data_IF_604063580527
#
_entry.id   IF_604063580527
#
_cell.length_a   1.000
_cell.length_b   1.000
_cell.length_c   1.000
_cell.angle_alpha   90.00
_cell.angle_beta   90.00
_cell.angle_gamma   90.00
#
_symmetry.space_group_name_H-M   'P 1'
#
loop_
_entity.id
_entity.type
_entity.pdbx_description
1 polymer ?
#
# COMPACT_ATOMS: atom_id res chain seq x y z
N UNK A 1 -18.40 -46.41 13.01
CA UNK A 1 -19.10 -47.56 13.95
C UNK A 1 -19.92 -48.57 13.41
N UNK A 2 -21.17 -47.80 12.98
CA UNK A 2 -22.32 -48.85 12.83
C UNK A 2 -22.30 -49.78 11.77
N UNK A 3 -20.79 -49.15 10.80
CA UNK A 3 -20.75 -50.09 9.34
C UNK A 3 -19.76 -51.43 9.83
N UNK A 4 -18.47 -50.77 10.95
CA UNK A 4 -17.87 -52.06 10.91
C UNK A 4 -18.18 -53.17 11.58
N UNK A 5 -19.31 -52.88 12.29
CA UNK A 5 -20.10 -54.09 13.79
C UNK A 5 -20.90 -54.81 12.85
N UNK A 6 -21.99 -54.26 11.77
CA UNK A 6 -22.43 -54.58 10.89
C UNK A 6 -21.62 -56.01 9.95
N UNK A 7 -20.40 -55.38 9.77
CA UNK A 7 -19.55 -56.79 9.09
C UNK A 7 -19.33 -57.72 9.61
N UNK A 8 -18.78 -57.24 11.29
CA UNK A 8 -17.87 -58.56 12.29
C UNK A 8 -19.29 -59.59 12.76
N UNK A 9 -20.72 -59.17 12.34
CA UNK A 9 -21.71 -59.50 13.17
C UNK A 9 -22.34 -60.68 11.74
N UNK A 10 -21.92 -59.71 10.27
CA UNK A 10 -21.84 -60.82 9.01
C UNK A 10 -21.29 -61.67 8.84
N UNK A 11 -19.91 -61.81 8.98
CA UNK A 11 -18.77 -62.46 9.10
C UNK A 11 -19.13 -63.52 9.95
N UNK A 12 -19.73 -63.60 11.85
CA UNK A 12 -19.89 -64.52 12.56
C UNK A 12 -20.95 -65.47 12.05
N UNK A 13 -21.92 -64.56 11.29
CA UNK A 13 -23.25 -65.92 11.11
C UNK A 13 -22.85 -66.53 9.33
N UNK A 14 -21.85 -65.97 8.78
CA UNK A 14 -21.12 -67.43 7.79
C UNK A 14 -20.85 -68.74 7.95
N UNK A 15 -19.45 -68.54 9.80
CA UNK A 15 -19.30 -69.37 10.29
C UNK A 15 -20.70 -71.24 10.67
N UNK A 16 -22.13 -70.32 10.42
CA UNK A 16 -22.76 -71.08 10.99
C UNK A 16 -24.14 -71.58 10.10
N UNK A 17 -23.90 -70.89 8.98
CA UNK A 17 -25.01 -71.63 7.93
C UNK A 17 -24.36 -71.03 6.16
N UNK A 18 -24.35 -71.72 5.31
CA UNK A 18 -23.53 -72.03 4.48
C UNK A 18 -24.32 -70.89 3.16
N UNK A 19 -24.97 -71.27 3.01
CA UNK A 19 -26.41 -70.88 1.81
C UNK A 19 -27.10 -69.81 2.16
N UNK A 20 -27.20 -69.93 2.85
CA UNK A 20 -28.76 -68.53 3.41
C UNK A 20 -27.76 -67.50 3.71
N UNK A 21 -26.07 -67.35 4.74
CA UNK A 21 -25.46 -66.42 4.98
C UNK A 21 -24.93 -66.07 3.96
N UNK A 22 -24.53 -67.00 2.57
CA UNK A 22 -23.39 -66.17 1.76
C UNK A 22 -24.05 -64.99 0.91
N UNK A 23 -25.77 -65.34 0.90
CA UNK A 23 -26.67 -64.17 -0.12
C UNK A 23 -26.38 -63.07 1.07
N UNK A 24 -26.79 -63.34 2.10
CA UNK A 24 -26.94 -62.22 2.88
C UNK A 24 -25.74 -61.16 3.26
N UNK A 25 -24.61 -61.71 3.18
CA UNK A 25 -23.04 -61.20 3.30
C UNK A 25 -23.14 -60.57 1.48
N UNK A 26 -23.24 -61.25 1.05
CA UNK A 26 -23.21 -60.75 -0.63
C UNK A 26 -23.95 -59.28 -0.78
N UNK A 27 -25.26 -58.98 -0.07
CA UNK A 27 -25.58 -58.22 -0.32
C UNK A 27 -25.42 -56.90 0.60
N UNK A 28 -24.88 -56.91 1.83
CA UNK A 28 -24.24 -56.12 2.51
C UNK A 28 -23.45 -55.80 2.07
N UNK A 29 -21.95 -56.42 2.16
CA UNK A 29 -21.26 -55.99 0.90
C UNK A 29 -20.80 -54.94 0.04
N UNK A 30 -21.94 -55.78 -0.96
CA UNK A 30 -22.83 -54.71 -1.90
C UNK A 30 -23.08 -53.16 -1.55
N UNK A 31 -23.96 -53.39 -0.70
CA UNK A 31 -24.43 -52.23 0.02
C UNK A 31 -23.46 -51.12 1.01
N UNK A 32 -22.32 -51.66 1.35
CA UNK A 32 -20.95 -51.33 1.69
C UNK A 32 -20.50 -50.42 1.11
N UNK A 33 -19.84 -51.10 0.02
CA UNK A 33 -19.10 -51.13 -1.51
C UNK A 33 -20.27 -49.57 -1.87
N UNK A 34 -21.22 -49.37 -2.40
CA UNK A 34 -22.09 -48.58 -2.51
C UNK A 34 -22.03 -47.53 -1.92
N UNK A 35 -22.54 -47.36 -0.42
CA UNK A 35 -21.77 -46.53 0.51
C UNK A 35 -20.70 -45.68 0.98
N UNK A 36 -19.45 -46.84 0.62
CA UNK A 36 -18.37 -46.30 0.47
C UNK A 36 -18.12 -45.32 -0.48
N UNK A 37 -18.28 -46.10 -1.78
CA UNK A 37 -18.29 -45.03 -2.94
C UNK A 37 -18.65 -43.73 -3.17
N UNK A 38 -20.28 -43.71 -2.40
CA UNK A 38 -20.77 -42.24 -2.47
C UNK A 38 -20.04 -41.12 -1.13
N UNK A 39 -19.98 -41.57 -0.25
CA UNK A 39 -18.88 -41.03 0.78
C UNK A 39 -17.94 -40.43 0.21
N UNK A 40 -17.13 -41.55 -0.57
CA UNK A 40 -15.85 -41.12 -1.21
C UNK A 40 -15.54 -40.07 -2.58
N UNK A 41 -17.03 -40.33 -3.65
CA UNK A 41 -17.26 -39.30 -4.65
C UNK A 41 -17.35 -37.75 -3.55
N UNK A 42 -18.37 -37.59 -2.47
CA UNK A 42 -18.49 -36.57 -1.85
C UNK A 42 -17.52 -35.84 -1.17
N UNK A 43 -16.67 -36.50 -0.80
CA UNK A 43 -15.11 -36.07 -0.41
C UNK A 43 -14.39 -35.34 -1.44
N UNK A 44 -14.32 -35.95 -2.27
CA UNK A 44 -13.73 -35.45 -3.61
C UNK A 44 -14.07 -34.24 -4.26
N UNK A 45 -15.66 -34.08 -4.42
CA UNK A 45 -16.37 -32.80 -4.58
C UNK A 45 -16.32 -31.57 -3.51
N UNK A 46 -16.23 -32.08 -1.96
CA UNK A 46 -16.12 -30.98 -1.29
C UNK A 46 -14.39 -30.38 -1.40
N UNK A 47 -13.88 -31.43 -1.56
CA UNK A 47 -11.89 -31.43 -1.80
C UNK A 47 -11.65 -30.06 -2.66
N UNK A 48 -12.92 -30.50 -4.08
CA UNK A 48 -12.90 -29.33 -5.21
C UNK A 48 -13.51 -27.93 -5.10
N UNK A 49 -14.20 -28.39 -4.16
CA UNK A 49 -14.81 -27.18 -3.86
C UNK A 49 -13.56 -26.19 -2.96
N UNK A 50 -13.22 -26.78 -1.99
CA UNK A 50 -12.07 -26.01 -1.22
C UNK A 50 -11.20 -25.63 -2.00
N UNK A 51 -10.19 -26.04 -2.97
CA UNK A 51 -9.60 -25.65 -4.13
C UNK A 51 -9.68 -24.19 -4.73
N UNK A 52 -11.19 -24.67 -5.18
CA UNK A 52 -11.69 -23.60 -6.28
C UNK A 52 -12.04 -22.26 -4.85
N UNK A 53 -12.74 -22.20 -3.68
CA UNK A 53 -12.50 -20.79 -2.44
C UNK A 53 -11.34 -20.64 -2.20
N UNK A 54 -10.52 -21.55 -2.18
CA UNK A 54 -8.69 -20.79 -1.66
C UNK A 54 -8.46 -20.09 -2.71
N UNK A 55 -8.37 -20.36 -3.83
CA UNK A 55 -7.88 -20.33 -5.16
C UNK A 55 -8.15 -18.45 -5.44
N UNK A 56 -10.06 -18.51 -5.55
CA UNK A 56 -10.97 -17.15 -5.27
C UNK A 56 -10.27 -15.95 -4.13
N UNK A 57 -10.03 -17.00 -3.45
CA UNK A 57 -9.70 -16.21 -2.35
C UNK A 57 -8.67 -15.38 -2.21
N UNK A 58 -7.46 -15.81 -2.31
CA UNK A 58 -6.40 -15.90 -3.24
C UNK A 58 -6.08 -14.89 -3.95
N UNK A 59 -7.06 -15.12 -5.30
CA UNK A 59 -7.23 -13.52 -6.09
C UNK A 59 -7.94 -12.67 -5.65
N UNK A 60 -9.18 -12.53 -4.87
CA UNK A 60 -9.44 -11.76 -3.91
C UNK A 60 -8.61 -10.63 -2.95
N UNK A 61 -7.89 -11.63 -2.35
CA UNK A 61 -6.85 -10.80 -1.47
C UNK A 61 -5.45 -9.61 -2.76
N UNK A 62 -4.96 -10.62 -3.98
CA UNK A 62 -4.77 -9.79 -4.77
C UNK A 62 -5.41 -8.78 -5.43
N UNK A 63 -6.63 -8.22 -5.55
CA UNK A 63 -7.34 -7.66 -5.89
C UNK A 63 -7.24 -6.39 -4.92
N UNK A 64 -7.50 -6.73 -4.12
CA UNK A 64 -7.43 -5.53 -2.63
C UNK A 64 -6.40 -4.81 -2.42
N UNK A 65 -5.14 -5.71 -2.53
CA UNK A 65 -3.95 -5.45 -2.85
C UNK A 65 -3.31 -4.39 -4.05
N UNK A 66 -4.00 -4.58 -4.82
CA UNK A 66 -4.02 -3.76 -6.08
C UNK A 66 -4.50 -2.50 -6.30
N UNK A 67 -6.20 -2.38 -5.44
CA UNK A 67 -6.62 -1.49 -5.33
C UNK A 67 -5.69 -0.86 -4.12
N UNK A 68 -5.17 -0.84 -3.19
CA UNK A 68 -4.83 -0.20 -2.22
C UNK A 68 -3.19 0.71 -2.94
N UNK A 69 -2.73 -0.51 -3.60
CA UNK A 69 -1.74 0.82 -4.01
C UNK A 69 -1.47 1.19 -5.12
N UNK A 70 -2.98 0.99 -6.12
CA UNK A 70 -3.78 2.03 -6.81
C UNK A 70 -3.38 3.47 -6.20
N UNK A 71 -4.75 3.23 -4.87
CA UNK A 71 -5.04 4.71 -4.02
C UNK A 71 -3.50 5.59 -3.81
N UNK A 72 -2.62 5.02 -3.74
CA UNK A 72 -1.41 4.91 -2.97
C UNK A 72 -0.73 5.90 -4.17
N UNK A 73 -0.74 5.06 -5.27
CA UNK A 73 -0.10 5.49 -6.38
C UNK A 73 -0.53 7.19 -7.14
N UNK A 74 -1.92 7.23 -6.94
CA UNK A 74 -2.91 8.38 -7.11
C UNK A 74 -2.74 9.48 -5.79
N UNK A 75 -2.32 9.29 -4.78
CA UNK A 75 -2.55 9.82 -3.54
C UNK A 75 -1.11 10.96 -3.27
N UNK A 76 0.05 9.73 -3.99
CA UNK A 76 1.40 10.71 -4.50
C UNK A 76 1.51 11.50 -5.74
N UNK A 77 0.89 11.11 -6.70
CA UNK A 77 0.58 12.15 -7.86
C UNK A 77 -0.10 13.16 -7.64
N UNK A 78 -0.87 13.34 -6.83
CA UNK A 78 -1.76 14.80 -6.73
C UNK A 78 -0.47 15.54 -5.57
N UNK A 79 0.11 14.48 -4.47
CA UNK A 79 1.18 15.49 -3.40
C UNK A 79 1.63 16.24 -4.59
N UNK A 80 2.31 15.47 -5.73
CA UNK A 80 3.71 15.72 -6.50
C UNK A 80 2.64 17.56 -7.45
N UNK A 81 1.61 17.22 -7.28
CA UNK A 81 0.97 18.16 -8.29
C UNK A 81 0.61 19.10 -7.23
N UNK A 82 0.61 18.86 -6.43
CA UNK A 82 0.27 20.30 -5.13
C UNK A 82 1.47 21.00 -4.99
N UNK A 83 2.91 20.27 -4.67
CA UNK A 83 3.91 20.50 -4.58
C UNK A 83 4.34 21.93 -5.44
N UNK A 84 4.01 21.24 -7.23
CA UNK A 84 4.59 22.21 -8.38
C UNK A 84 3.37 23.52 -8.34
N UNK A 85 2.58 23.34 -7.59
CA UNK A 85 1.62 24.37 -7.78
C UNK A 85 1.97 25.39 -6.86
N UNK A 86 2.17 24.98 -5.05
CA UNK A 86 2.82 25.81 -4.34
C UNK A 86 3.42 27.44 -4.47
N UNK A 87 5.02 26.67 -5.53
CA UNK A 87 6.03 27.73 -5.57
C UNK A 87 5.37 28.78 -6.71
N UNK A 88 4.40 28.61 -7.50
CA UNK A 88 3.70 29.52 -8.71
C UNK A 88 2.69 30.16 -8.01
N UNK A 89 1.78 29.83 -6.49
CA UNK A 89 0.59 30.80 -6.08
C UNK A 89 1.91 31.73 -5.09
N UNK A 90 3.25 31.44 -4.68
CA UNK A 90 3.63 32.17 -3.90
C UNK A 90 4.05 33.14 -4.88
N UNK A 91 4.34 32.65 -6.33
CA UNK A 91 4.63 34.12 -7.25
C UNK A 91 3.56 34.67 -7.55
N UNK A 92 2.71 34.42 -7.54
CA UNK A 92 1.04 34.94 -8.06
C UNK A 92 0.94 36.42 -6.89
N UNK A 93 1.10 35.77 -5.35
CA UNK A 93 0.64 36.74 -4.33
C UNK A 93 1.45 37.79 -4.44
N UNK A 94 2.69 38.16 -4.70
CA UNK A 94 3.79 38.98 -4.95
C UNK A 94 4.42 38.81 -3.07
N UNK A 95 5.18 38.22 -2.93
CA UNK A 95 6.24 38.38 -1.93
C UNK A 95 6.63 40.28 -1.73
N UNK A 96 5.94 40.90 -0.58
CA UNK A 96 6.18 41.90 -0.35
C UNK A 96 8.22 42.11 -0.32
N UNK A 97 8.59 42.88 -0.81
CA UNK A 97 10.32 42.88 -0.27
C UNK A 97 10.32 43.15 1.19
N UNK A 98 11.20 41.90 1.81
CA UNK A 98 10.92 42.44 3.34
C UNK A 98 12.30 44.23 3.90
N UNK A 99 12.10 43.74 4.80
CA UNK A 99 13.18 45.49 4.86
C UNK A 99 13.79 44.89 6.21
N UNK A 100 14.95 45.02 6.53
CA UNK A 100 15.76 45.24 8.17
C UNK A 100 15.85 46.27 8.05
N UNK A 101 15.80 46.71 9.43
CA UNK A 101 16.04 47.61 10.25
C UNK A 101 17.09 46.85 11.60
N UNK A 102 18.06 47.55 12.16
CA UNK A 102 19.31 47.51 12.78
C UNK A 102 18.20 46.76 14.59
N UNK A 103 16.88 47.10 15.02
CA UNK A 103 16.25 46.91 15.77
C UNK A 103 15.40 45.42 15.40
N UNK A 104 15.47 44.54 14.29
CA UNK A 104 14.74 43.43 14.02
C UNK A 104 15.25 42.47 14.10
N UNK A 105 14.56 41.40 14.74
CA UNK A 105 14.67 39.96 14.75
C UNK A 105 15.34 39.60 13.74
N UNK A 106 16.98 38.95 13.49
CA UNK A 106 17.78 38.48 12.58
C UNK A 106 16.97 37.23 12.04
N UNK A 107 16.79 36.16 13.08
CA UNK A 107 15.92 34.80 12.80
C UNK A 107 14.79 35.54 11.92
N UNK A 108 14.24 35.97 11.92
CA UNK A 108 12.35 36.38 11.22
C UNK A 108 13.04 37.11 9.87
N UNK A 109 13.71 37.98 10.25
CA UNK A 109 14.69 38.36 8.93
C UNK A 109 14.79 37.53 8.01
N UNK A 110 15.68 36.27 8.64
CA UNK A 110 16.00 35.46 7.68
C UNK A 110 15.65 34.56 7.03
N UNK A 111 14.16 34.10 7.70
CA UNK A 111 12.67 33.76 6.95
C UNK A 111 12.38 33.78 6.31
N UNK A 112 11.51 35.39 6.93
CA UNK A 112 11.57 36.39 5.46
C UNK A 112 11.74 36.31 3.99
N UNK A 113 13.11 36.88 4.41
CA UNK A 113 14.23 36.91 3.00
C UNK A 113 14.15 35.62 1.95
N UNK A 114 14.64 34.33 2.89
CA UNK A 114 14.60 32.81 1.94
C UNK A 114 13.50 32.73 1.28
N UNK A 115 11.94 33.15 1.97
CA UNK A 115 10.74 33.20 1.25
C UNK A 115 10.60 33.39 0.11
N UNK A 116 11.45 34.98 0.11
CA UNK A 116 11.52 36.65 -0.95
C UNK A 116 12.25 35.68 -1.90
N UNK A 117 13.29 35.45 -1.83
CA UNK A 117 14.95 34.96 -2.89
C UNK A 117 14.20 33.87 -4.13
N UNK A 118 13.33 32.98 -2.98
CA UNK A 118 13.30 31.67 -3.35
C UNK A 118 11.42 32.03 -4.57
N UNK A 119 10.61 33.12 -4.34
CA UNK A 119 9.75 33.68 -5.41
C UNK A 119 10.45 34.16 -6.54
N UNK A 120 11.62 34.70 -6.21
CA UNK A 120 12.47 35.79 -7.44
C UNK A 120 13.05 34.18 -8.31
N UNK A 121 12.69 33.02 -7.93
CA UNK A 121 13.66 31.89 -8.67
C UNK A 121 15.20 31.21 -8.48
N UNK A 122 15.60 32.43 -7.60
CA UNK A 122 17.55 32.54 -7.35
C UNK A 122 17.11 31.40 -6.32
N UNK A 123 18.07 30.63 -6.95
CA UNK A 123 18.73 28.81 -6.80
C UNK A 123 19.31 29.20 -5.51
N UNK A 124 19.41 28.66 -4.40
CA UNK A 124 20.29 29.33 -3.20
C UNK A 124 20.76 27.97 -2.55
N UNK A 125 20.45 26.60 -3.31
CA UNK A 125 21.46 25.56 -3.13
C UNK A 125 22.81 25.12 -3.12
N UNK A 126 23.31 25.15 -2.32
CA UNK A 126 25.34 24.50 -2.21
C UNK A 126 25.38 23.11 -2.57
N UNK A 127 24.75 23.79 -4.13
CA UNK A 127 25.13 22.55 -5.48
C UNK A 127 26.85 23.23 -5.49
N UNK A 128 28.08 22.60 -4.87
CA UNK A 128 29.56 22.74 -5.05
C UNK A 128 29.71 22.61 -6.47
N UNK A 129 29.48 23.45 -7.18
CA UNK A 129 29.87 22.89 -8.61
C UNK A 129 29.06 23.85 -9.56
N UNK A 130 28.08 24.49 -9.74
CA UNK A 130 27.15 25.01 -10.92
C UNK A 130 27.57 26.57 -10.23
N UNK A 131 27.13 27.61 -11.79
CA UNK A 131 28.01 28.66 -12.15
C UNK A 131 27.32 30.03 -10.84
N UNK A 132 28.39 30.80 -10.50
CA UNK A 132 28.38 31.63 -9.39
C UNK A 132 27.39 32.84 -9.88
N UNK A 133 25.84 32.50 -10.89
CA UNK A 133 25.28 33.46 -11.48
C UNK A 133 24.03 34.15 -10.42
N UNK A 134 23.74 33.09 -9.37
CA UNK A 134 22.93 33.10 -8.34
C UNK A 134 23.47 33.74 -7.33
N UNK A 135 24.37 34.01 -6.87
CA UNK A 135 24.93 34.62 -5.81
C UNK A 135 25.04 36.10 -6.41
N UNK A 136 25.61 36.83 -6.88
CA UNK A 136 25.69 38.15 -7.09
C UNK A 136 24.24 39.20 -7.21
N UNK A 137 23.19 37.65 -8.05
CA UNK A 137 21.48 38.31 -8.03
C UNK A 137 21.17 38.82 -6.28
N UNK A 138 21.49 37.70 -6.05
CA UNK A 138 21.20 37.29 -4.22
C UNK A 138 21.66 38.64 -3.42
N UNK A 139 22.98 38.73 -3.67
CA UNK A 139 23.86 40.06 -3.24
C UNK A 139 22.88 41.53 -2.79
N UNK A 140 22.29 41.53 -4.36
CA UNK A 140 21.87 42.50 -4.96
C UNK A 140 20.50 42.81 -4.65
N UNK A 141 19.59 41.69 -4.19
CA UNK A 141 18.30 41.52 -3.51
C UNK A 141 17.99 41.96 -1.81
N UNK A 142 19.44 41.34 -1.39
CA UNK A 142 19.49 41.22 -0.18
C UNK A 142 20.27 43.14 0.29
N UNK A 143 20.69 43.63 -0.19
CA UNK A 143 21.04 45.21 -0.11
C UNK A 143 19.99 45.55 -0.85
N UNK A 144 19.27 45.45 -1.32
CA UNK A 144 17.35 46.00 -1.42
C UNK A 144 16.53 45.78 -0.45
N UNK A 145 16.70 45.01 1.00
CA UNK A 145 16.60 44.31 1.62
C UNK A 145 16.70 45.49 2.99
N UNK A 146 18.16 46.22 2.69
CA UNK A 146 18.62 46.92 4.25
C UNK A 146 18.04 48.49 4.06
N UNK A 147 17.62 49.30 5.10
CA UNK A 147 17.30 50.57 5.58
C UNK A 147 18.25 50.71 6.24
N UNK A 148 18.52 52.24 6.58
CA UNK A 148 18.72 53.15 7.39
C UNK A 148 20.28 52.82 7.64
N UNK A 149 20.70 52.98 8.96
CA UNK A 149 21.94 52.21 9.48
C UNK A 149 22.77 50.57 8.30
N UNK A 150 21.77 49.85 8.45
CA UNK A 150 22.50 48.56 7.60
C UNK A 150 22.88 48.40 6.64
N UNK A 151 22.32 49.46 5.72
CA UNK A 151 22.39 49.97 3.83
C UNK A 151 23.58 50.78 3.81
N UNK A 152 24.11 51.18 5.09
CA UNK A 152 25.28 51.66 5.17
C UNK A 152 26.55 50.73 5.59
N UNK A 153 26.18 49.98 6.11
CA UNK A 153 27.35 48.63 6.53
C UNK A 153 27.50 47.65 5.56
N UNK A 154 26.95 47.88 4.56
CA UNK A 154 26.34 46.58 3.64
C UNK A 154 26.70 47.13 1.96
N UNK A 155 28.16 48.38 2.17
CA UNK A 155 28.63 48.96 1.27
C UNK A 155 29.80 48.40 0.85
#
# INVERSE_FOLDING_TARGET
MAIIIELANAIDGFVDNPTTAREILADQIKRLIRSIRCKYNEAICDNEIIRRQNAEGVEQMVIADLHQLRANAQNQAQIFALQNNLPNQINMVGIPQPFFDWDDSIPDFLAKLRLYLQSQNVDLADNAGAPIIGKDQAIGYLRGCMRGRALEWAG
#
